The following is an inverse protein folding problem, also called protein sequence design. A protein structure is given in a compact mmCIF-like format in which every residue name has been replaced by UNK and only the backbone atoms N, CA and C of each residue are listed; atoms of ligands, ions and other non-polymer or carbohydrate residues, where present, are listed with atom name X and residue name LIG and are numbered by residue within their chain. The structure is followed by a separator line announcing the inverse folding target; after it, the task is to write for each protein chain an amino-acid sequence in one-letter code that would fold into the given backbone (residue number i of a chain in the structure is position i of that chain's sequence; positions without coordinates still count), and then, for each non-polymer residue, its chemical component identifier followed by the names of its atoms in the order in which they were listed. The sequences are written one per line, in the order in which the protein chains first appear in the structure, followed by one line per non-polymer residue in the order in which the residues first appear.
data_IF_985029353621
#
_entry.id   IF_985029353621
#
_cell.length_a   1.000
_cell.length_b   1.000
_cell.length_c   1.000
_cell.angle_alpha   90.00
_cell.angle_beta   90.00
_cell.angle_gamma   90.00
#
_symmetry.space_group_name_H-M   'P 1'
#
loop_
_entity.id
_entity.type
_entity.pdbx_description
1 polymer ?
#
# COMPACT_ATOMS: atom_id res chain seq x y z
N UNK A 1 -1.58 -8.59 -10.41
CA UNK A 1 -1.67 -8.63 -8.73
C UNK A 1 -1.76 -7.55 -8.16
N UNK A 2 -2.67 -8.31 -7.02
CA UNK A 2 -2.79 -6.81 -5.77
C UNK A 2 -2.30 -7.60 -4.86
N UNK A 3 -2.16 -6.36 -3.82
CA UNK A 3 -1.66 -6.33 -2.72
C UNK A 3 -2.49 -5.81 -1.59
N UNK A 4 -2.69 -6.67 -0.17
CA UNK A 4 -3.82 -5.81 0.55
C UNK A 4 -3.52 -6.37 2.32
N UNK A 5 -4.29 -6.24 2.82
CA UNK A 5 -4.24 -7.08 4.16
C UNK A 5 -4.32 -8.32 4.32
N UNK A 6 -2.84 -8.44 4.78
CA UNK A 6 -2.25 -10.23 4.74
C UNK A 6 -2.17 -10.63 3.60
N UNK A 7 -1.29 -9.57 3.25
CA UNK A 7 -0.08 -9.52 2.12
C UNK A 7 1.41 -9.95 2.46
N UNK A 8 2.09 -10.37 2.17
CA UNK A 8 3.70 -10.50 3.07
C UNK A 8 4.62 -10.37 1.61
N UNK A 9 6.61 -10.20 2.08
CA UNK A 9 7.27 -10.43 1.28
C UNK A 9 7.64 -9.49 0.66
N UNK A 10 8.76 -9.35 0.06
CA UNK A 10 9.58 -8.42 -0.46
C UNK A 10 9.04 -7.31 -0.82
N UNK A 11 8.04 -7.66 -1.71
CA UNK A 11 7.22 -6.73 -2.81
C UNK A 11 6.40 -5.38 -1.92
N UNK A 12 5.68 -6.13 -0.96
CA UNK A 12 5.19 -5.33 0.40
C UNK A 12 6.11 -4.10 0.96
N UNK A 13 7.48 -4.85 1.06
CA UNK A 13 8.70 -3.69 2.11
C UNK A 13 8.71 -2.89 0.77
N UNK A 14 8.63 -2.89 -0.69
CA UNK A 14 8.87 -1.93 -1.34
C UNK A 14 7.47 -1.06 -1.52
N UNK A 15 6.45 -1.41 -1.24
CA UNK A 15 5.53 -0.57 -1.52
C UNK A 15 5.40 0.27 0.25
N UNK A 16 5.76 -0.34 1.30
CA UNK A 16 6.03 0.34 2.57
C UNK A 16 6.93 1.75 2.42
N UNK A 17 7.73 1.23 1.54
CA UNK A 17 9.50 2.35 1.71
C UNK A 17 8.92 3.25 0.53
N UNK A 18 7.82 2.82 -0.37
CA UNK A 18 7.13 3.97 -1.22
C UNK A 18 6.38 4.72 -0.65
N UNK A 19 5.37 4.33 0.04
CA UNK A 19 4.38 5.11 1.13
C UNK A 19 5.39 5.60 2.32
N UNK A 20 6.46 5.26 2.59
CA UNK A 20 7.38 5.94 3.53
C UNK A 20 6.74 6.05 4.87
N UNK A 21 5.89 6.39 4.95
CA UNK A 21 5.10 7.12 6.59
C UNK A 21 4.71 5.91 7.42
N UNK A 22 5.45 5.11 7.22
CA UNK A 22 4.89 3.36 7.80
C UNK A 22 6.61 2.79 7.93
N UNK A 23 6.29 1.75 9.05
CA UNK A 23 7.23 0.64 9.29
C UNK A 23 7.71 0.04 8.02
N UNK A 24 8.58 -0.61 7.58
CA UNK A 24 8.80 -1.15 6.70
C UNK A 24 9.53 -2.62 7.41
N UNK A 25 8.23 -3.68 7.02
CA UNK A 25 8.48 -4.87 7.88
C UNK A 25 8.10 -6.21 6.79
N UNK A 26 7.66 -6.17 5.58
CA UNK A 26 6.92 -6.65 4.58
C UNK A 26 5.52 -7.48 4.85
N UNK A 27 5.37 -6.99 5.55
CA UNK A 27 3.86 -7.17 6.38
C UNK A 27 2.56 -6.30 6.36
N UNK A 28 1.49 -6.57 5.33
CA UNK A 28 0.90 -5.80 4.87
C UNK A 28 -0.22 -5.84 6.14
N UNK A 29 -0.19 -5.07 6.71
CA UNK A 29 -1.51 -5.01 8.26
C UNK A 29 -2.14 -3.65 8.45
N UNK A 30 -2.92 -3.42 9.45
CA UNK A 30 -3.45 -1.92 9.68
C UNK A 30 -2.83 -0.76 9.01
N UNK A 31 -1.42 -0.74 9.53
CA UNK A 31 -1.02 0.22 9.29
C UNK A 31 -0.55 0.85 7.96
N UNK A 32 -0.49 -0.11 7.23
CA UNK A 32 -0.35 -0.40 5.75
C UNK A 32 -1.27 0.08 4.76
N UNK A 33 -2.44 -0.87 5.15
CA UNK A 33 -3.28 -0.64 4.96
C UNK A 33 -4.01 1.00 4.81
N UNK A 34 -3.63 1.44 6.21
CA UNK A 34 -4.17 3.15 6.21
C UNK A 34 -3.02 3.79 5.47
N UNK A 35 -2.33 3.61 5.34
CA UNK A 35 -1.48 4.91 4.69
C UNK A 35 -1.81 4.25 2.68
N UNK A 36 -2.00 3.55 2.51
CA UNK A 36 -2.31 3.07 1.20
C UNK A 36 -3.86 3.25 0.72
N UNK A 37 -4.27 3.89 1.92
CA UNK A 37 -6.14 4.47 1.64
C UNK A 37 -5.65 5.65 1.43
N UNK A 38 -4.60 6.70 2.64
CA UNK A 38 -4.05 8.03 2.44
C UNK A 38 -4.16 7.98 1.32
N UNK A 39 -2.76 7.29 0.92
CA UNK A 39 -2.57 7.64 -0.71
C UNK A 39 -3.31 7.70 -2.07
N UNK A 40 -4.18 6.47 -1.80
CA UNK A 40 -5.31 6.73 -2.64
C UNK A 40 -6.09 8.04 -2.87
N UNK A 41 -6.46 8.61 -1.31
CA UNK A 41 -7.39 9.50 -1.59
C UNK A 41 -6.73 10.79 -2.02
N UNK A 42 -5.43 10.72 -1.91
CA UNK A 42 -4.86 12.35 -2.26
C UNK A 42 -4.71 12.63 -3.50
N UNK A 43 -4.69 10.79 -4.05
CA UNK A 43 -4.24 11.04 -5.66
C UNK A 43 -5.25 10.28 -6.06
N UNK A 44 -6.91 10.71 -6.26
CA UNK A 44 -8.01 10.70 -6.64
C UNK A 44 -8.57 9.66 -7.06
N UNK A 45 -7.88 8.40 -6.69
CA UNK A 45 -7.97 6.81 -6.88
C UNK A 45 -9.08 6.50 -6.07
N UNK A 46 -9.81 5.14 -6.53
CA UNK A 46 -10.01 4.52 -5.62
C UNK A 46 -9.74 4.05 -3.84
N UNK A 47 -10.52 4.22 -2.96
CA UNK A 47 -10.28 3.77 -2.15
C UNK A 47 -10.57 3.04 -1.15
N UNK A 48 -9.85 2.05 -1.62
CA UNK A 48 -10.39 0.47 -1.14
C UNK A 48 -9.05 -0.48 -0.05
N UNK A 49 -7.45 0.47 -0.37
CA UNK A 49 -6.88 -0.12 0.19
C UNK A 49 -5.98 -1.13 -0.16
N UNK A 50 -6.36 -1.55 -1.80
CA UNK A 50 -5.97 -2.71 -2.51
C UNK A 50 -4.56 -1.51 -3.50
N UNK A 51 -3.34 -2.11 -3.24
CA UNK A 51 -2.60 -2.18 -4.47
C UNK A 51 -2.37 -2.51 -5.60
N UNK A 52 -2.99 -2.60 -6.23
CA UNK A 52 -2.88 -2.56 -8.29
C UNK A 52 -1.96 -1.83 -8.85
N UNK A 53 -2.04 -2.03 -9.97
CA UNK A 53 -0.62 -1.57 -11.33
C UNK A 53 -1.55 -0.07 -11.19
N UNK A 54 -2.62 0.56 -10.90
CA UNK A 54 -2.99 1.67 -10.87
C UNK A 54 -2.41 2.66 -9.52
N UNK A 55 -2.73 2.08 -8.51
CA UNK A 55 -2.84 2.37 -7.68
C UNK A 55 -1.21 3.43 -7.41
N UNK A 56 0.09 2.35 -8.06
CA UNK A 56 1.26 2.45 -7.75
C UNK A 56 1.89 3.62 -9.24
N UNK A 57 1.24 3.59 -10.41
CA UNK A 57 1.07 4.38 -11.12
C UNK A 57 0.90 6.02 -11.18
N UNK A 58 0.02 6.13 -10.43
CA UNK A 58 -0.76 7.33 -9.79
C UNK A 58 0.33 8.01 -9.20
#
# INVERSE_FOLDING_TARGET
MVYRMGSRGRMVMEIQSFLGAIDVDGIFGPQTEDAVKTFQKVRGLVVDGLVGPKTLEA
#
